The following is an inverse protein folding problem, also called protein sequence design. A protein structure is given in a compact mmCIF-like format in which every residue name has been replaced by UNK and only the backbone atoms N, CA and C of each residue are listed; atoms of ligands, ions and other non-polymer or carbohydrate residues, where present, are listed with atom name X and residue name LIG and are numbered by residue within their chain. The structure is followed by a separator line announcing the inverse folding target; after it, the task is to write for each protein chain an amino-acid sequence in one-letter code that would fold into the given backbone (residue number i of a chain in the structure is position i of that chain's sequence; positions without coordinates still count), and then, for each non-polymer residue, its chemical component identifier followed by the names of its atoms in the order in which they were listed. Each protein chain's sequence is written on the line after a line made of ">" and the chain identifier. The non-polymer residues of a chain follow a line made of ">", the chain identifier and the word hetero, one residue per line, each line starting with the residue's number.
data_IF_453173704775
#
_entry.id   IF_453173704775
#
_cell.length_a   1.000
_cell.length_b   1.000
_cell.length_c   1.000
_cell.angle_alpha   90.00
_cell.angle_beta   90.00
_cell.angle_gamma   90.00
#
_symmetry.space_group_name_H-M   'P 1'
#
loop_
_entity.id
_entity.type
_entity.pdbx_description
1 polymer ?
#
# COMPACT_ATOMS: atom_id res chain seq x y z
N UNK A 1 14.98 -8.59 14.20
CA UNK A 1 15.68 -7.55 13.42
C UNK A 1 16.70 -7.07 14.26
N UNK A 2 17.96 -6.98 14.08
CA UNK A 2 19.17 -6.85 14.88
C UNK A 2 19.49 -5.26 14.50
N UNK A 3 19.63 -4.52 15.34
CA UNK A 3 19.82 -3.15 15.23
C UNK A 3 21.29 -2.70 13.93
N UNK A 4 22.05 -3.73 13.67
CA UNK A 4 23.12 -3.86 12.99
C UNK A 4 22.68 -3.00 11.07
N UNK A 5 21.68 -3.85 10.47
CA UNK A 5 21.24 -3.40 9.07
C UNK A 5 21.14 -2.32 9.34
N UNK A 6 20.62 -2.02 10.15
CA UNK A 6 19.84 -0.08 9.56
C UNK A 6 21.03 0.85 10.05
N UNK A 7 21.94 0.40 10.45
CA UNK A 7 23.58 0.90 10.70
C UNK A 7 24.20 1.08 9.52
N UNK A 8 24.17 -0.11 8.51
CA UNK A 8 24.87 -0.14 7.25
C UNK A 8 24.84 0.99 6.61
N UNK A 9 23.13 0.94 6.40
CA UNK A 9 22.35 2.11 5.53
C UNK A 9 22.72 3.55 5.31
N UNK A 10 22.87 3.86 7.06
CA UNK A 10 22.99 5.50 7.47
C UNK A 10 24.56 6.20 7.14
N UNK A 11 25.27 5.63 7.26
CA UNK A 11 26.90 6.00 6.69
C UNK A 11 26.79 6.33 5.67
N UNK A 12 25.94 6.79 4.81
CA UNK A 12 26.44 7.67 3.64
C UNK A 12 25.74 9.02 3.65
N UNK A 13 25.44 9.57 4.59
CA UNK A 13 24.93 10.95 4.76
C UNK A 13 25.08 12.01 5.74
N UNK A 14 26.35 12.24 5.80
CA UNK A 14 26.68 13.16 6.75
C UNK A 14 27.81 14.18 6.28
N UNK A 15 27.26 14.95 5.71
CA UNK A 15 27.61 16.25 5.53
C UNK A 15 26.82 17.37 5.28
N UNK A 16 26.04 18.36 5.81
CA UNK A 16 25.07 19.84 5.15
C UNK A 16 24.35 20.05 6.03
N UNK A 17 24.74 21.44 6.48
CA UNK A 17 24.30 22.35 7.34
C UNK A 17 23.30 22.84 6.52
N UNK A 18 22.22 22.86 7.02
CA UNK A 18 20.36 22.97 6.44
C UNK A 18 19.72 24.03 7.33
N UNK A 19 18.90 25.05 6.99
CA UNK A 19 18.23 25.65 7.79
C UNK A 19 17.01 25.01 8.88
N UNK A 20 16.89 26.08 9.60
CA UNK A 20 15.45 25.37 10.45
C UNK A 20 14.28 25.65 9.83
N UNK A 21 13.87 24.54 9.99
CA UNK A 21 12.19 23.76 9.23
C UNK A 21 11.32 24.08 10.23
N UNK A 22 11.87 23.19 11.08
CA UNK A 22 10.85 22.80 12.36
C UNK A 22 10.52 23.57 13.57
N UNK A 23 11.72 23.70 14.28
CA UNK A 23 12.23 23.79 15.28
C UNK A 23 13.11 25.31 15.16
N UNK A 24 13.25 26.03 16.41
CA UNK A 24 14.58 26.88 16.27
C UNK A 24 15.78 26.33 16.60
N UNK A 25 15.97 24.97 16.77
CA UNK A 25 17.25 24.53 16.90
C UNK A 25 17.11 22.84 16.08
N UNK A 26 17.36 22.86 14.67
CA UNK A 26 17.03 21.15 13.99
C UNK A 26 18.53 20.55 13.83
N UNK A 27 18.68 19.86 14.38
CA UNK A 27 20.35 19.17 14.81
C UNK A 27 20.05 17.82 13.67
N UNK A 28 20.59 17.35 12.86
CA UNK A 28 20.60 16.12 12.11
C UNK A 28 20.79 15.48 13.39
N UNK A 29 19.51 14.42 13.30
CA UNK A 29 19.45 13.56 14.80
C UNK A 29 20.26 12.09 14.01
N UNK A 30 20.57 11.74 15.57
CA UNK A 30 22.13 11.26 16.06
C UNK A 30 21.23 9.27 15.00
N UNK A 31 22.17 8.67 14.37
CA UNK A 31 21.56 7.18 13.54
C UNK A 31 20.78 6.23 14.81
N UNK A 32 21.00 6.74 15.86
CA UNK A 32 20.00 5.83 16.78
C UNK A 32 18.95 6.54 17.17
N UNK A 33 18.55 7.83 17.18
CA UNK A 33 16.96 8.33 17.11
C UNK A 33 16.88 7.64 15.50
N UNK A 34 17.51 7.83 14.43
CA UNK A 34 17.02 7.35 13.23
C UNK A 34 16.30 6.37 12.80
N UNK A 35 16.95 5.31 13.68
CA UNK A 35 16.93 3.62 13.68
C UNK A 35 15.51 3.82 14.71
N UNK A 36 15.15 4.51 15.67
CA UNK A 36 14.33 3.94 17.06
C UNK A 36 13.10 5.16 16.01
N UNK A 37 12.98 5.90 15.28
CA UNK A 37 11.82 6.76 14.41
C UNK A 37 11.94 5.31 13.32
N UNK A 38 12.70 4.96 12.81
CA UNK A 38 12.01 4.19 11.54
C UNK A 38 11.30 2.73 12.33
N UNK A 39 11.85 2.11 13.16
CA UNK A 39 10.96 1.07 14.12
C UNK A 39 9.82 1.61 14.47
N UNK A 40 9.19 2.85 15.00
CA UNK A 40 8.58 2.98 15.32
C UNK A 40 7.29 3.65 14.17
N UNK A 41 8.04 4.03 12.64
CA UNK A 41 7.06 4.04 11.45
C UNK A 41 6.52 2.84 11.06
N UNK A 42 7.48 1.72 11.12
CA UNK A 42 6.72 0.76 10.85
C UNK A 42 5.13 -0.17 11.05
N UNK A 43 5.38 0.15 12.75
CA UNK A 43 4.32 0.41 13.60
C UNK A 43 3.01 1.04 13.74
N UNK A 44 3.57 2.41 13.59
CA UNK A 44 2.34 3.46 13.22
C UNK A 44 2.28 2.93 11.83
N UNK A 45 2.78 2.36 11.00
CA UNK A 45 1.87 2.34 9.67
C UNK A 45 0.88 1.50 9.00
N UNK A 46 1.26 0.59 10.47
CA UNK A 46 0.33 -1.01 10.15
C UNK A 46 -0.70 -0.70 10.84
N UNK A 47 -0.78 0.35 12.14
CA UNK A 47 -1.88 0.76 12.60
C UNK A 47 -2.45 1.66 12.01
N UNK A 48 -2.09 2.59 11.32
CA UNK A 48 -3.18 3.52 10.53
C UNK A 48 -3.66 2.19 9.14
N UNK A 49 -2.86 1.50 8.49
CA UNK A 49 -3.42 0.59 7.75
C UNK A 49 -4.92 -0.04 8.05
N UNK A 50 -4.55 -1.12 9.15
CA UNK A 50 -5.64 -1.64 9.80
C UNK A 50 -7.29 -0.24 9.93
N UNK A 51 -6.60 0.96 10.30
CA UNK A 51 -7.92 1.63 11.01
C UNK A 51 -8.30 2.30 9.69
N UNK A 52 -7.31 2.20 8.36
CA UNK A 52 -8.17 2.95 7.14
C UNK A 52 -9.01 2.05 6.39
N UNK A 53 -8.51 0.72 6.65
CA UNK A 53 -9.13 -0.79 6.10
C UNK A 53 -10.68 -0.61 6.99
N UNK A 54 -10.25 -0.55 7.78
CA UNK A 54 -11.82 -0.27 8.97
C UNK A 54 -12.61 0.91 8.57
N UNK A 55 -12.45 2.02 8.54
CA UNK A 55 -12.66 3.47 7.92
C UNK A 55 -13.01 3.09 6.07
N UNK A 56 -12.66 2.56 5.23
CA UNK A 56 -12.97 2.11 4.38
C UNK A 56 -14.42 1.47 3.76
N UNK A 57 -14.80 1.72 3.00
CA UNK A 57 -15.96 0.78 2.22
C UNK A 57 -15.98 -0.59 1.72
N UNK A 58 -16.05 -1.53 2.40
CA UNK A 58 -14.92 -3.39 2.13
C UNK A 58 -16.79 -3.91 1.96
N UNK A 59 -17.75 -3.50 1.53
CA UNK A 59 -19.12 -3.88 1.16
C UNK A 59 -18.79 -4.46 -0.78
N UNK A 60 -18.24 -3.74 -1.09
CA UNK A 60 -17.31 -4.41 -2.46
C UNK A 60 -16.06 -4.67 -2.32
N UNK A 61 -15.37 -5.47 -3.88
CA UNK A 61 -13.68 -5.58 -3.41
C UNK A 61 -13.21 -4.20 -3.28
N UNK A 62 -11.82 -4.35 -2.24
CA UNK A 62 -11.16 -3.70 -1.98
C UNK A 62 -9.81 -3.64 -2.26
N UNK A 63 -8.79 -3.06 -3.07
CA UNK A 63 -7.57 -3.10 -3.07
C UNK A 63 -6.65 -1.50 -2.62
N UNK A 64 -6.07 -0.91 -1.94
CA UNK A 64 -5.20 -0.07 -1.91
C UNK A 64 -3.44 -0.44 -1.13
N UNK A 65 -2.68 0.70 -1.41
CA UNK A 65 -1.38 0.87 -0.08
C UNK A 65 -1.54 1.05 0.57
N UNK A 66 -1.65 1.02 1.72
CA UNK A 66 -2.12 2.44 3.26
C UNK A 66 -0.04 2.58 3.55
N UNK A 67 0.26 2.29 3.25
CA UNK A 67 2.08 2.22 3.12
C UNK A 67 2.56 3.85 2.48
N UNK A 68 1.95 3.72 1.03
CA UNK A 68 2.08 4.81 0.44
C UNK A 68 1.04 5.93 0.79
N UNK A 69 -0.49 5.89 1.40
CA UNK A 69 -1.24 6.87 1.46
C UNK A 69 -0.66 7.33 3.30
N UNK A 70 0.26 6.57 3.98
CA UNK A 70 0.47 6.93 5.71
C UNK A 70 1.89 7.98 4.52
N UNK A 71 2.59 7.47 4.07
CA UNK A 71 3.85 8.12 3.20
C UNK A 71 3.57 9.33 2.95
N UNK A 72 2.74 9.25 2.29
CA UNK A 72 1.74 10.81 1.74
C UNK A 72 1.66 11.92 2.55
N UNK A 73 0.86 11.41 3.36
CA UNK A 73 0.47 12.08 4.84
C UNK A 73 1.19 12.69 5.86
N UNK A 74 2.45 11.98 5.43
CA UNK A 74 3.77 12.08 5.92
C UNK A 74 4.23 13.69 5.32
N UNK A 75 4.23 13.33 4.03
CA UNK A 75 4.65 15.40 2.96
C UNK A 75 4.06 16.05 4.04
N UNK A 76 2.41 15.83 4.15
CA UNK A 76 2.06 16.82 4.67
C UNK A 76 2.01 17.29 5.99
N UNK A 77 1.80 16.58 6.92
CA UNK A 77 2.52 17.11 8.31
C UNK A 77 3.70 17.56 8.60
N UNK A 78 4.88 17.47 7.62
CA UNK A 78 6.32 18.06 7.51
C UNK A 78 5.74 19.67 7.12
N UNK A 79 4.65 20.15 6.51
CA UNK A 79 4.34 21.42 6.51
C UNK A 79 3.02 21.80 7.10
N UNK A 80 2.32 21.18 8.17
CA UNK A 80 1.21 21.24 8.88
C UNK A 80 1.67 22.22 10.31
N UNK A 81 0.97 22.42 11.14
CA UNK A 81 0.84 23.71 12.51
C UNK A 81 0.09 23.44 13.30
N UNK A 82 0.03 23.59 14.23
CA UNK A 82 -0.99 23.91 15.31
C UNK A 82 -1.79 22.87 15.76
N UNK A 83 -3.23 22.83 15.28
CA UNK A 83 -4.49 21.78 15.56
C UNK A 83 -4.54 20.29 14.66
N UNK A 84 -4.35 20.70 12.98
CA UNK A 84 -3.49 20.17 12.03
C UNK A 84 -2.64 19.22 12.56
N UNK A 85 -1.61 19.62 12.89
CA UNK A 85 0.01 18.89 13.08
C UNK A 85 -0.69 17.89 13.91
N UNK A 86 -1.13 18.05 15.12
CA UNK A 86 -1.83 16.85 15.99
C UNK A 86 -2.45 16.32 15.50
N UNK A 87 -3.73 16.42 14.76
CA UNK A 87 -4.45 15.45 13.96
C UNK A 87 -3.78 14.47 13.05
N UNK A 88 -2.98 15.19 12.75
CA UNK A 88 -1.93 14.43 11.72
C UNK A 88 -0.95 13.51 12.31
N UNK A 89 -0.61 13.80 13.39
CA UNK A 89 -0.14 13.12 14.67
C UNK A 89 -0.62 11.33 14.89
N UNK A 90 -2.01 11.77 15.31
CA UNK A 90 -3.25 11.01 15.50
C UNK A 90 -3.16 10.38 14.64
N UNK A 91 -3.20 10.24 13.35
CA UNK A 91 -3.49 9.96 12.34
C UNK A 91 -2.86 8.83 11.76
N UNK A 92 -1.67 9.47 11.96
CA UNK A 92 -0.53 8.39 11.45
C UNK A 92 0.47 7.59 12.43
N UNK A 93 -0.55 8.08 13.29
CA UNK A 93 -0.08 7.34 15.02
C UNK A 93 1.57 7.44 15.40
N UNK A 94 2.46 8.43 15.36
CA UNK A 94 3.53 9.18 15.46
C UNK A 94 3.89 9.80 16.34
N UNK A 95 2.77 10.63 17.44
CA UNK A 95 2.78 11.01 18.51
C UNK A 95 3.68 11.35 19.05
N UNK A 96 4.40 12.00 19.91
CA UNK A 96 5.42 11.77 20.72
C UNK A 96 6.95 11.81 19.92
N UNK A 97 7.27 11.83 18.52
CA UNK A 97 7.93 11.96 17.58
C UNK A 97 8.54 13.39 17.16
N UNK A 98 9.72 13.53 17.24
CA UNK A 98 10.53 14.97 17.01
C UNK A 98 10.23 15.01 15.36
N UNK A 99 9.27 16.33 15.12
CA UNK A 99 8.86 16.66 13.62
C UNK A 99 10.29 16.55 12.55
N UNK A 100 11.62 17.28 13.32
CA UNK A 100 12.81 16.77 12.42
C UNK A 100 13.35 15.67 12.42
N UNK A 101 13.10 14.81 13.64
CA UNK A 101 13.40 12.79 13.50
C UNK A 101 12.52 12.67 12.07
N UNK A 102 10.93 12.85 12.30
CA UNK A 102 9.97 12.57 11.28
C UNK A 102 10.62 12.66 9.94
N UNK A 103 11.09 13.56 9.72
CA UNK A 103 11.09 14.44 8.47
C UNK A 103 12.43 13.36 7.72
N UNK A 104 13.48 13.49 8.65
CA UNK A 104 14.79 12.69 8.08
C UNK A 104 14.62 10.83 8.23
N UNK A 105 13.37 10.90 8.98
CA UNK A 105 13.76 9.18 8.83
C UNK A 105 12.67 9.15 7.87
N UNK A 106 11.80 10.04 7.24
CA UNK A 106 11.03 9.50 5.86
C UNK A 106 12.02 9.73 4.58
N UNK A 107 12.64 10.03 5.04
CA UNK A 107 13.52 10.11 3.87
C UNK A 107 14.54 8.69 3.40
N UNK A 108 14.98 8.11 5.00
CA UNK A 108 16.05 7.30 5.15
C UNK A 108 15.21 5.91 4.20
N UNK A 109 13.52 5.91 4.83
CA UNK A 109 12.40 5.13 4.77
C UNK A 109 12.47 5.01 3.01
N UNK A 110 12.72 5.94 2.58
CA UNK A 110 12.63 5.84 1.20
C UNK A 110 14.22 5.25 0.30
N UNK A 111 14.88 5.44 0.82
CA UNK A 111 16.05 4.80 1.17
C UNK A 111 16.24 3.03 1.30
N UNK A 112 15.74 2.74 2.21
CA UNK A 112 14.92 1.12 2.71
C UNK A 112 14.94 0.69 2.41
N UNK A 113 13.17 1.05 1.72
CA UNK A 113 11.91 0.17 0.57
C UNK A 113 13.07 0.08 -0.65
N UNK A 114 13.81 1.18 -1.49
CA UNK A 114 14.53 1.48 -2.78
C UNK A 114 15.72 0.30 -2.52
N UNK A 115 16.41 0.14 -1.45
CA UNK A 115 17.10 -1.42 -1.58
C UNK A 115 17.11 -2.59 -0.92
N UNK A 116 15.85 -2.85 -0.60
CA UNK A 116 15.35 -3.79 0.53
C UNK A 116 14.75 -4.61 -1.02
N UNK A 117 14.04 -3.80 -1.42
CA UNK A 117 12.77 -4.56 -2.34
C UNK A 117 13.61 -3.99 -3.72
N UNK A 118 13.79 -5.26 -4.54
CA UNK A 118 14.25 -4.85 -6.05
C UNK A 118 13.69 -4.40 -7.05
N UNK A 119 13.79 -2.91 -7.39
CA UNK A 119 13.57 -2.40 -8.18
C UNK A 119 12.82 -2.70 -9.51
N UNK A 120 12.31 -3.89 -9.51
CA UNK A 120 11.71 -4.24 -10.92
C UNK A 120 9.99 -4.69 -10.31
N UNK A 121 10.39 -5.02 -8.73
CA UNK A 121 9.33 -5.40 -8.67
C UNK A 121 8.43 -4.28 -7.85
N UNK A 122 8.68 -3.30 -7.91
CA UNK A 122 7.82 -2.14 -6.53
C UNK A 122 8.01 -0.99 -6.93
N UNK A 123 7.11 -0.01 -7.20
CA UNK A 123 7.41 1.21 -7.17
C UNK A 123 6.09 2.15 -6.86
N UNK A 124 6.50 3.09 -5.84
CA UNK A 124 5.75 3.86 -4.94
C UNK A 124 6.00 5.23 -5.60
N UNK A 125 4.93 6.05 -5.50
CA UNK A 125 4.97 7.93 -5.91
C UNK A 125 4.21 8.28 -5.37
N UNK A 126 4.60 9.23 -4.24
CA UNK A 126 3.70 10.67 -3.35
C UNK A 126 4.41 11.44 -3.94
N UNK A 127 2.99 11.84 -4.50
CA UNK A 127 2.81 13.49 -5.18
C UNK A 127 2.33 14.40 -4.31
N UNK A 128 2.78 16.02 -4.13
CA UNK A 128 1.86 17.03 -3.75
C UNK A 128 2.19 17.57 -4.99
N UNK A 129 0.55 18.64 -5.40
CA UNK A 129 0.87 19.15 -6.49
C UNK A 129 0.28 20.41 -5.74
N UNK A 130 0.86 21.98 -5.85
CA UNK A 130 0.95 23.10 -5.65
C UNK A 130 0.22 23.90 -6.75
N UNK A 131 -0.31 25.23 -6.40
CA UNK A 131 -0.13 25.71 -7.47
C UNK A 131 0.78 27.03 -7.64
N UNK A 132 1.08 26.68 -9.64
CA UNK A 132 2.25 27.72 -9.87
C UNK A 132 2.97 28.92 -9.14
N UNK A 133 1.94 29.23 -8.22
CA UNK A 133 2.49 30.55 -8.26
C UNK A 133 2.88 30.70 -6.46
N UNK A 134 3.11 29.06 -5.92
CA UNK A 134 2.98 29.32 -4.32
C UNK A 134 4.25 29.61 -4.11
N UNK A 135 5.41 29.86 -3.00
CA UNK A 135 6.27 30.05 -2.60
C UNK A 135 6.26 28.91 -1.14
N UNK A 136 6.78 27.84 -1.33
CA UNK A 136 7.23 27.41 -0.38
C UNK A 136 8.83 27.23 0.61
N UNK A 137 8.39 27.23 1.93
CA UNK A 137 10.35 27.86 3.03
C UNK A 137 10.98 26.78 2.28
N UNK A 138 12.50 27.58 1.77
CA UNK A 138 13.19 26.71 1.46
C UNK A 138 14.16 25.42 1.99
N UNK A 139 13.72 25.60 3.30
CA UNK A 139 14.34 24.66 4.66
C UNK A 139 13.50 23.13 3.92
N UNK A 140 11.88 23.27 3.65
CA UNK A 140 11.33 22.06 3.16
C UNK A 140 11.80 21.45 1.98
N UNK A 141 12.41 22.41 0.87
CA UNK A 141 12.75 21.76 -0.65
C UNK A 141 13.65 20.64 -0.42
N UNK A 142 14.79 20.29 0.49
CA UNK A 142 15.50 19.35 0.47
C UNK A 142 14.67 17.91 0.96
N UNK A 143 13.31 17.65 1.42
CA UNK A 143 12.54 17.03 2.38
C UNK A 143 11.44 16.27 1.31
N UNK A 144 11.25 17.65 0.19
CA UNK A 144 9.95 17.64 -0.90
C UNK A 144 10.64 17.23 -1.92
N UNK A 145 11.81 17.32 -2.85
CA UNK A 145 12.54 17.75 -3.70
C UNK A 145 11.59 16.81 -4.76
N UNK A 146 11.47 15.32 -4.51
CA UNK A 146 11.15 13.90 -5.34
C UNK A 146 9.65 14.09 -5.60
N UNK A 147 8.78 14.74 -4.45
CA UNK A 147 7.38 14.55 -4.32
C UNK A 147 6.56 16.08 -4.58
N UNK A 148 6.87 16.69 -4.60
CA UNK A 148 6.60 18.22 -4.98
C UNK A 148 6.77 18.87 -6.36
N UNK A 149 5.50 19.04 -6.89
CA UNK A 149 5.56 19.50 -7.80
C UNK A 149 4.56 20.56 -8.61
N UNK A 150 4.59 21.79 -9.19
CA UNK A 150 3.84 22.82 -9.28
C UNK A 150 2.92 22.99 -10.66
N UNK A 151 2.16 22.95 -10.60
CA UNK A 151 0.81 23.15 -11.52
C UNK A 151 -0.06 24.34 -11.51
N UNK A 152 -0.35 24.66 -12.59
CA UNK A 152 -1.40 26.05 -12.91
C UNK A 152 -2.89 25.15 -13.30
N UNK A 153 -3.34 25.41 -12.07
CA UNK A 153 -4.66 25.10 -11.66
C UNK A 153 -5.36 25.51 -12.16
N UNK A 154 -5.15 27.15 -11.88
CA UNK A 154 -6.35 28.49 -12.12
C UNK A 154 -6.49 28.94 -13.21
N UNK A 155 -5.42 28.62 -14.43
CA UNK A 155 -5.70 29.21 -16.15
C UNK A 155 -6.32 28.17 -16.50
N UNK A 156 -5.90 26.53 -16.21
CA UNK A 156 -6.70 25.73 -17.32
C UNK A 156 -6.71 24.41 -16.41
N UNK A 157 -7.83 24.02 -15.40
CA UNK A 157 -7.60 23.49 -14.20
C UNK A 157 -7.94 21.80 -15.51
N UNK A 158 -8.44 21.80 -16.26
CA UNK A 158 -8.34 20.73 -17.14
C UNK A 158 -7.22 19.90 -17.68
N UNK A 159 -6.17 21.27 -18.10
CA UNK A 159 -4.78 20.85 -18.60
C UNK A 159 -3.88 20.12 -17.63
N UNK A 160 -4.31 21.02 -16.17
CA UNK A 160 -3.72 20.62 -14.91
C UNK A 160 -4.18 19.21 -14.81
N UNK A 161 -5.16 18.74 -14.70
CA UNK A 161 -5.41 17.33 -14.72
C UNK A 161 -5.03 16.28 -15.44
N UNK A 162 -4.81 16.54 -16.99
CA UNK A 162 -4.47 15.82 -17.96
C UNK A 162 -3.05 15.63 -17.61
N UNK A 163 -1.89 16.48 -17.20
CA UNK A 163 -0.58 16.62 -16.98
C UNK A 163 -0.19 15.82 -16.10
N UNK A 164 -0.97 15.90 -14.95
CA UNK A 164 -1.02 15.24 -13.55
C UNK A 164 -0.83 13.78 -13.79
N UNK A 165 -2.04 13.56 -14.62
CA UNK A 165 -2.54 12.02 -14.65
C UNK A 165 -1.34 11.75 -15.59
N UNK A 166 -0.37 12.21 -16.83
CA UNK A 166 0.40 12.24 -17.61
C UNK A 166 1.55 11.31 -16.81
N UNK A 167 1.98 12.33 -16.01
CA UNK A 167 3.29 12.50 -14.99
C UNK A 167 3.10 10.91 -14.25
N UNK A 168 1.81 10.76 -13.46
CA UNK A 168 1.73 9.23 -12.77
C UNK A 168 1.66 8.38 -13.66
N UNK A 169 1.45 8.43 -14.94
CA UNK A 169 1.30 7.25 -16.15
C UNK A 169 2.86 6.80 -15.78
N UNK A 170 3.33 7.60 -16.69
CA UNK A 170 4.92 8.08 -16.52
C UNK A 170 5.90 7.76 -15.78
N UNK A 171 5.33 7.83 -14.03
CA UNK A 171 6.24 7.20 -13.18
C UNK A 171 5.52 5.73 -12.82
N UNK A 172 4.49 5.19 -13.10
CA UNK A 172 4.27 4.32 -12.58
C UNK A 172 4.13 3.35 -14.05
N UNK A 173 5.16 3.62 -14.96
CA UNK A 173 5.18 2.98 -16.31
C UNK A 173 3.72 2.08 -16.72
N UNK A 174 3.23 3.21 -17.05
CA UNK A 174 2.03 2.89 -17.75
C UNK A 174 0.53 2.16 -17.05
N UNK A 175 1.26 1.74 -15.82
CA UNK A 175 0.46 0.78 -15.05
C UNK A 175 -0.56 1.62 -14.73
N UNK A 176 -0.94 2.98 -14.29
CA UNK A 176 -1.69 3.96 -13.59
C UNK A 176 -2.02 4.76 -14.27
N UNK A 177 -3.04 4.62 -15.09
CA UNK A 177 -3.61 5.75 -16.56
C UNK A 177 -3.77 7.20 -16.11
N UNK A 178 -4.99 6.76 -15.27
CA UNK A 178 -5.95 7.76 -14.72
C UNK A 178 -5.96 8.04 -13.12
N UNK A 179 -5.52 8.52 -12.09
CA UNK A 179 -5.95 8.66 -10.68
C UNK A 179 -6.63 9.67 -10.24
N UNK A 180 -6.55 11.07 -11.63
CA UNK A 180 -7.49 12.40 -11.52
C UNK A 180 -8.71 11.72 -12.22
N UNK A 181 -9.90 11.39 -11.90
CA UNK A 181 -11.37 11.32 -12.61
C UNK A 181 -11.57 13.20 -13.62
N UNK A 182 -12.19 13.52 -14.24
CA UNK A 182 -12.74 13.94 -14.74
C UNK A 182 -13.64 14.90 -13.76
N UNK A 183 -13.49 16.71 -14.07
CA UNK A 183 -14.31 17.48 -13.04
C UNK A 183 -13.34 17.25 -11.60
N UNK A 184 -12.37 16.83 -11.62
CA UNK A 184 -11.77 16.28 -9.93
C UNK A 184 -10.77 18.19 -9.83
N UNK A 185 -10.58 18.71 -10.37
CA UNK A 185 -9.97 19.57 -10.52
C UNK A 185 -10.67 21.15 -10.84
N UNK A 186 -10.74 22.25 -10.32
CA UNK A 186 -11.42 23.35 -10.44
C UNK A 186 -10.15 24.55 -10.22
N UNK A 187 -10.82 26.13 -10.80
CA UNK A 187 -9.82 26.79 -10.73
C UNK A 187 -9.51 27.30 -9.23
N UNK A 188 -10.24 26.47 -8.22
CA UNK A 188 -10.13 27.20 -7.16
C UNK A 188 -9.00 26.37 -6.49
N UNK A 189 -8.77 25.31 -7.06
CA UNK A 189 -7.72 23.84 -6.40
C UNK A 189 -6.08 24.43 -6.50
N UNK A 190 -5.78 24.60 -5.66
CA UNK A 190 -4.13 24.92 -4.62
C UNK A 190 -3.27 23.89 -4.21
N UNK A 191 -4.00 22.51 -3.84
CA UNK A 191 -3.18 21.42 -3.15
C UNK A 191 -3.78 20.29 -3.11
N UNK A 192 -3.11 19.32 -4.56
CA UNK A 192 -3.72 18.17 -4.10
C UNK A 192 -2.86 17.01 -4.00
N UNK A 193 -2.76 16.25 -3.15
CA UNK A 193 -2.19 14.79 -2.36
C UNK A 193 -2.11 13.89 -3.23
N UNK A 194 -1.65 12.74 -4.19
CA UNK A 194 -2.06 11.92 -4.72
C UNK A 194 -0.66 10.48 -3.99
N UNK A 195 -1.09 9.11 -4.00
CA UNK A 195 -0.26 8.19 -3.39
C UNK A 195 -1.16 7.23 -4.53
N UNK A 196 0.25 6.66 -5.47
CA UNK A 196 0.42 5.41 -6.21
C UNK A 196 1.31 4.88 -6.18
N UNK A 197 0.74 3.70 -5.72
CA UNK A 197 2.20 2.15 -5.36
C UNK A 197 1.08 1.25 -6.48
N UNK A 198 2.03 0.69 -7.56
CA UNK A 198 2.74 -0.70 -7.93
C UNK A 198 3.29 -1.55 -7.91
N UNK A 199 2.67 -2.93 -7.74
CA UNK A 199 3.37 -4.03 -7.52
C UNK A 199 3.51 -4.99 -8.42
N UNK A 200 4.42 -5.73 -8.58
CA UNK A 200 4.58 -6.95 -9.63
C UNK A 200 5.62 -8.31 -8.69
N UNK A 201 4.99 -8.84 -8.35
CA UNK A 201 5.54 -10.09 -7.83
C UNK A 201 5.56 -11.29 -8.61
N UNK A 202 6.81 -12.12 -8.62
CA UNK A 202 6.96 -13.43 -8.72
C UNK A 202 7.09 -14.37 -7.78
N UNK A 203 5.72 -15.70 -7.85
CA UNK A 203 5.28 -16.77 -6.74
C UNK A 203 6.88 -17.36 -6.48
N UNK A 204 7.27 -17.59 -5.27
CA UNK A 204 8.58 -18.29 -5.21
C UNK A 204 8.21 -19.50 -5.59
N UNK A 205 7.28 -20.38 -5.44
CA UNK A 205 6.35 -21.50 -5.73
C UNK A 205 5.30 -21.07 -6.81
N UNK A 206 5.31 -20.99 -8.08
CA UNK A 206 4.23 -20.99 -9.07
C UNK A 206 3.55 -21.85 -9.08
N UNK A 207 1.88 -21.79 -9.54
CA UNK A 207 0.95 -22.65 -9.80
C UNK A 207 1.27 -23.21 -11.19
N UNK A 208 0.94 -24.64 -11.57
CA UNK A 208 1.14 -24.81 -13.08
C UNK A 208 -0.23 -24.29 -13.82
N UNK A 209 -0.13 -24.11 -14.57
CA UNK A 209 -1.35 -23.32 -15.67
C UNK A 209 -2.10 -24.22 -15.17
N UNK A 210 -2.12 -25.75 -16.15
CA UNK A 210 -2.90 -26.79 -16.48
C UNK A 210 -3.34 -27.56 -15.09
N UNK A 211 -3.15 -26.93 -14.07
CA UNK A 211 -3.94 -26.72 -12.61
C UNK A 211 -4.98 -26.58 -12.52
N UNK A 212 -5.02 -25.39 -12.66
CA UNK A 212 -5.64 -24.24 -13.07
C UNK A 212 -7.39 -24.98 -13.48
N UNK A 213 -8.44 -24.98 -12.47
CA UNK A 213 -9.55 -25.04 -12.92
C UNK A 213 -11.30 -24.47 -12.50
N UNK A 214 -12.20 -24.48 -13.46
CA UNK A 214 -13.22 -24.01 -12.06
C UNK A 214 -13.53 -24.57 -11.37
N UNK A 215 -13.83 -23.33 -10.59
CA UNK A 215 -14.59 -24.11 -8.78
C UNK A 215 -15.62 -23.23 -8.64
N UNK A 216 -16.39 -23.53 -7.56
CA UNK A 216 -17.56 -23.06 -7.18
C UNK A 216 -16.78 -21.63 -5.68
N UNK A 217 -17.28 -20.24 -6.33
CA UNK A 217 -16.87 -19.03 -5.21
C UNK A 217 -18.30 -18.44 -4.77
N UNK A 218 -18.50 -18.74 -3.39
CA UNK A 218 -19.80 -18.61 -2.98
C UNK A 218 -19.44 -16.96 -1.80
N UNK A 219 -20.19 -15.95 -3.00
CA UNK A 219 -19.88 -14.64 -2.33
C UNK A 219 -21.30 -14.65 -1.25
N UNK A 220 -22.47 -15.12 -1.11
CA UNK A 220 -22.81 -15.33 0.13
C UNK A 220 -23.49 -16.99 0.57
N UNK A 221 -24.92 -17.24 0.65
CA UNK A 221 -25.50 -18.20 1.21
C UNK A 221 -26.03 -18.79 -0.15
N UNK A 222 -26.44 -17.83 -0.73
CA UNK A 222 -27.54 -18.60 -1.71
C UNK A 222 -26.75 -17.84 -3.42
N UNK A 223 -25.49 -17.26 -3.15
CA UNK A 223 -25.36 -16.53 -4.53
C UNK A 223 -23.81 -17.46 -4.53
N UNK A 224 -23.19 -17.75 -5.65
CA UNK A 224 -21.59 -18.39 -6.11
C UNK A 224 -22.02 -18.28 -7.49
N UNK A 225 -20.73 -18.34 -7.75
CA UNK A 225 -19.88 -18.19 -9.69
C UNK A 225 -18.78 -19.19 -9.56
N UNK A 226 -18.48 -19.50 -10.89
CA UNK A 226 -17.37 -20.01 -11.36
C UNK A 226 -16.30 -19.07 -11.60
N UNK A 227 -15.27 -19.56 -10.63
CA UNK A 227 -14.10 -19.03 -11.13
C UNK A 227 -12.93 -19.70 -10.99
N UNK A 228 -12.04 -19.15 -12.19
CA UNK A 228 -10.44 -19.69 -12.46
C UNK A 228 -10.01 -20.07 -11.31
N UNK A 229 -9.68 -21.61 -10.24
CA UNK A 229 -9.33 -21.99 -9.31
C UNK A 229 -7.87 -22.22 -9.78
N UNK A 230 -6.69 -21.92 -9.32
CA UNK A 230 -5.49 -22.23 -9.70
C UNK A 230 -4.76 -23.03 -8.30
N UNK A 231 -4.43 -24.37 -8.43
CA UNK A 231 -4.53 -25.36 -7.69
C UNK A 231 -2.73 -25.69 -7.82
N UNK A 232 -2.15 -25.77 -6.26
CA UNK A 232 -0.88 -26.63 -5.99
C UNK A 232 -0.77 -26.88 -4.88
N UNK A 233 -0.33 -28.17 -4.48
CA UNK A 233 0.09 -29.15 -3.56
C UNK A 233 1.79 -28.58 -3.65
N UNK A 234 1.78 -27.83 -1.97
CA UNK A 234 3.32 -27.65 -1.85
C UNK A 234 3.13 -27.36 0.02
N UNK A 235 4.48 -27.16 1.08
CA UNK A 235 4.83 -27.05 1.95
C UNK A 235 4.28 -24.87 1.91
N UNK A 236 3.45 -24.40 2.69
CA UNK A 236 3.09 -23.39 2.86
C UNK A 236 2.82 -22.72 4.55
N UNK A 237 3.52 -21.85 5.23
CA UNK A 237 3.21 -21.13 6.39
C UNK A 237 1.96 -20.93 6.66
N UNK A 238 1.29 -21.90 7.77
CA UNK A 238 0.19 -21.57 7.76
C UNK A 238 -0.27 -21.46 9.35
N UNK A 239 -1.53 -20.82 9.64
CA UNK A 239 -1.95 -20.63 11.20
C UNK A 239 -3.66 -20.63 11.22
N UNK A 240 -4.01 -20.99 12.20
CA UNK A 240 -5.87 -21.07 12.58
C UNK A 240 -5.63 -19.83 13.73
N UNK A 241 -6.40 -18.65 13.26
CA UNK A 241 -6.76 -17.74 14.90
C UNK A 241 -7.97 -17.70 14.92
N UNK A 242 -8.30 -18.09 16.83
CA UNK A 242 -9.61 -17.93 17.17
C UNK A 242 -9.59 -16.74 17.22
N UNK A 243 -9.15 -15.49 17.61
CA UNK A 243 -8.77 -14.17 17.81
C UNK A 243 -9.82 -13.43 17.00
N UNK A 244 -8.89 -13.71 15.43
CA UNK A 244 -9.44 -13.37 14.03
C UNK A 244 -10.31 -13.64 13.30
N UNK A 245 -10.46 -15.29 14.15
CA UNK A 245 -11.84 -16.36 13.54
C UNK A 245 -11.61 -16.37 11.75
N UNK A 246 -10.24 -16.82 11.44
CA UNK A 246 -9.57 -17.24 9.96
C UNK A 246 -8.74 -18.19 10.17
N UNK A 247 -8.33 -18.92 8.88
CA UNK A 247 -7.25 -19.53 8.98
C UNK A 247 -6.28 -19.01 7.94
N UNK A 248 -5.38 -18.79 7.77
CA UNK A 248 -4.14 -18.02 6.68
C UNK A 248 -3.33 -18.73 6.41
N UNK A 249 -2.85 -18.37 4.83
CA UNK A 249 -1.53 -18.86 4.48
C UNK A 249 -0.65 -17.73 4.02
N UNK A 250 0.78 -17.86 3.96
CA UNK A 250 1.37 -17.28 3.55
C UNK A 250 2.27 -17.77 2.36
N UNK A 251 2.59 -16.71 1.57
CA UNK A 251 2.88 -16.95 -0.03
C UNK A 251 3.79 -16.43 -0.34
N UNK A 252 5.15 -16.64 0.06
CA UNK A 252 6.42 -15.76 -0.37
C UNK A 252 6.81 -15.50 -1.66
N UNK A 253 7.03 -14.41 -1.93
CA UNK A 253 7.64 -13.78 -3.69
C UNK A 253 9.06 -14.50 -3.68
N UNK A 254 9.63 -14.63 -5.36
CA UNK A 254 10.75 -14.69 -5.43
C UNK A 254 11.54 -12.97 -4.71
N UNK A 255 12.79 -13.75 -3.91
CA UNK A 255 13.83 -12.77 -3.14
C UNK A 255 13.15 -12.85 -1.82
N UNK A 256 11.98 -13.13 -1.75
CA UNK A 256 11.38 -13.33 0.03
C UNK A 256 11.61 -12.21 0.67
N UNK A 257 11.86 -11.16 0.04
CA UNK A 257 11.87 -9.86 0.80
C UNK A 257 10.44 -9.70 0.92
N UNK A 258 9.30 -10.10 0.26
CA UNK A 258 8.01 -9.48 0.26
C UNK A 258 6.98 -11.11 0.41
N UNK A 259 5.69 -11.17 1.06
CA UNK A 259 5.15 -12.30 0.81
C UNK A 259 3.19 -11.39 1.40
N UNK A 260 2.48 -12.19 0.30
CA UNK A 260 1.40 -12.13 0.08
C UNK A 260 0.55 -13.24 1.67
N UNK A 261 -0.28 -12.58 2.27
CA UNK A 261 -0.77 -13.75 2.76
C UNK A 261 -2.36 -13.66 3.07
N UNK A 262 -2.75 -14.24 2.67
CA UNK A 262 -4.11 -14.88 2.75
C UNK A 262 -4.85 -15.25 3.69
N UNK A 263 -5.96 -14.20 4.21
CA UNK A 263 -6.57 -14.37 5.36
C UNK A 263 -7.84 -15.18 5.08
N UNK A 264 -8.43 -16.38 5.18
CA UNK A 264 -9.80 -16.73 4.85
C UNK A 264 -10.65 -17.21 6.38
N UNK A 265 -11.79 -16.39 6.33
CA UNK A 265 -12.84 -16.04 7.11
C UNK A 265 -13.59 -17.42 7.48
N UNK A 266 -13.41 -17.92 9.02
CA UNK A 266 -14.49 -19.39 9.00
C UNK A 266 -15.48 -19.16 8.95
N UNK A 267 -16.33 -18.08 9.54
CA UNK A 267 -17.88 -18.00 8.44
C UNK A 267 -17.66 -17.48 7.49
N UNK A 268 -18.52 -18.40 6.75
CA UNK A 268 -18.51 -18.14 5.69
C UNK A 268 -19.76 -16.84 4.86
N UNK A 269 -20.33 -16.58 5.78
CA UNK A 269 -21.61 -15.72 5.53
C UNK A 269 -20.92 -14.14 6.06
N UNK A 270 -20.82 -14.11 7.15
CA UNK A 270 -20.29 -12.71 7.63
C UNK A 270 -18.80 -12.70 8.06
N UNK A 271 -18.07 -13.47 7.55
CA UNK A 271 -16.57 -13.59 8.31
C UNK A 271 -15.66 -12.88 7.72
N UNK A 272 -15.77 -11.70 6.92
CA UNK A 272 -15.10 -10.71 6.63
C UNK A 272 -14.77 -9.68 7.53
N UNK A 273 -16.21 -9.02 7.87
CA UNK A 273 -16.99 -8.18 8.57
C UNK A 273 -16.58 -8.35 10.03
N UNK A 274 -16.33 -9.98 10.56
CA UNK A 274 -16.13 -9.96 11.71
C UNK A 274 -14.37 -10.47 11.86
N UNK A 275 -13.75 -10.35 11.01
CA UNK A 275 -12.32 -10.79 10.20
C UNK A 275 -11.41 -9.23 10.42
N UNK A 276 -12.51 -7.89 10.12
CA UNK A 276 -12.01 -6.64 9.43
C UNK A 276 -11.93 -6.11 11.15
N UNK A 277 -12.89 -6.38 11.81
CA UNK A 277 -13.69 -5.68 12.66
C UNK A 277 -12.45 -6.03 14.32
N UNK A 278 -11.99 -7.33 13.78
CA UNK A 278 -11.20 -7.96 15.31
C UNK A 278 -9.69 -7.68 14.70
N UNK A 279 -9.28 -6.98 13.43
CA UNK A 279 -7.99 -6.72 13.34
C UNK A 279 -7.14 -5.50 14.07
N UNK A 280 -6.30 -6.41 14.95
CA UNK A 280 -5.31 -5.09 15.32
C UNK A 280 -3.82 -5.66 14.75
N UNK A 281 -2.84 -4.64 15.67
CA UNK A 281 -1.92 -4.72 15.29
C UNK A 281 -0.92 -5.88 15.72
N UNK A 282 -1.46 -5.87 16.86
CA UNK A 282 -1.34 -7.46 17.90
C UNK A 282 -1.50 -8.69 16.88
N UNK A 283 -2.93 -8.63 17.01
CA UNK A 283 -3.38 -9.75 16.12
C UNK A 283 -2.53 -10.53 15.35
N UNK A 284 -1.92 -9.38 14.14
CA UNK A 284 -1.90 -9.40 13.17
C UNK A 284 0.02 -10.61 13.47
N UNK A 285 0.74 -9.55 14.21
CA UNK A 285 1.66 -10.15 14.72
C UNK A 285 1.74 -11.33 15.14
N UNK A 286 0.79 -11.40 15.97
CA UNK A 286 0.80 -12.90 16.77
C UNK A 286 -0.11 -14.24 15.77
N UNK A 287 -0.18 -13.95 14.72
CA UNK A 287 -0.95 -14.72 13.53
C UNK A 287 0.19 -15.14 13.16
N UNK A 288 0.82 -13.93 12.75
CA UNK A 288 2.55 -14.74 11.75
C UNK A 288 3.54 -14.71 12.42
N UNK A 289 3.18 -15.11 13.78
CA UNK A 289 4.00 -15.75 14.62
C UNK A 289 4.08 -17.36 14.69
N UNK A 290 2.59 -17.58 14.69
CA UNK A 290 1.78 -18.79 14.95
C UNK A 290 2.26 -19.68 13.86
N UNK A 291 2.05 -18.75 13.02
CA UNK A 291 2.61 -19.59 11.29
C UNK A 291 3.96 -20.60 11.45
N UNK A 292 3.23 -21.84 11.11
CA UNK A 292 4.78 -22.86 10.89
C UNK A 292 4.17 -23.89 9.42
N UNK A 293 5.42 -24.34 8.80
CA UNK A 293 5.26 -25.04 7.63
C UNK A 293 4.47 -26.28 7.74
N UNK A 294 2.99 -26.38 6.91
CA UNK A 294 2.18 -27.77 6.88
C UNK A 294 2.47 -27.79 5.08
N UNK A 295 1.43 -29.06 4.98
CA UNK A 295 1.87 -30.02 3.74
C UNK A 295 0.05 -29.52 3.36
N UNK A 296 -0.27 -28.22 2.17
CA UNK A 296 -1.55 -28.13 2.13
C UNK A 296 -1.96 -28.46 0.17
N UNK A 297 -3.01 -28.43 0.41
CA UNK A 297 -3.61 -28.49 -1.27
C UNK A 297 -4.25 -26.56 -1.12
N UNK A 298 -3.89 -26.67 -1.88
CA UNK A 298 -3.91 -24.98 -2.59
C UNK A 298 -5.27 -24.87 -3.22
N UNK A 299 -6.26 -24.30 -2.90
CA UNK A 299 -7.02 -23.44 -4.51
C UNK A 299 -7.27 -22.46 -3.95
N UNK A 300 -6.86 -21.16 -4.96
CA UNK A 300 -6.93 -19.99 -4.98
C UNK A 300 -7.49 -19.25 -6.10
N UNK A 301 -8.19 -18.45 -5.95
CA UNK A 301 -9.09 -17.99 -7.42
C UNK A 301 -8.09 -16.92 -7.80
N UNK A 302 -8.05 -16.45 -9.25
CA UNK A 302 -7.57 -15.48 -10.09
C UNK A 302 -8.29 -14.46 -9.79
N UNK A 303 -7.80 -12.95 -9.61
CA UNK A 303 -8.24 -11.97 -9.60
C UNK A 303 -7.54 -10.99 -9.99
N UNK A 304 -8.08 -9.83 -10.58
CA UNK A 304 -7.88 -8.64 -10.82
C UNK A 304 -8.61 -7.61 -9.95
N UNK A 305 -7.76 -6.39 -9.25
CA UNK A 305 -8.45 -5.18 -8.40
C UNK A 305 -7.91 -4.15 -8.76
N UNK A 306 -8.69 -3.13 -9.17
CA UNK A 306 -8.12 -1.67 -9.31
C UNK A 306 -9.19 -1.35 -8.51
N UNK A 307 -8.40 -0.24 -8.20
CA UNK A 307 -9.36 0.69 -7.17
C UNK A 307 -9.08 2.11 -6.79
N UNK A 308 -9.42 3.07 -6.77
CA UNK A 308 -8.93 4.42 -6.96
C UNK A 308 -10.34 5.35 -5.94
N UNK A 309 -9.82 5.59 -4.71
CA UNK A 309 -9.86 6.57 -3.75
C UNK A 309 -9.96 8.39 -3.66
N UNK A 310 -11.12 8.74 -3.55
CA UNK A 310 -10.78 10.43 -2.92
C UNK A 310 -10.66 10.15 -1.30
N UNK A 311 -10.02 10.33 -0.94
CA UNK A 311 -9.58 9.95 0.68
C UNK A 311 -9.92 10.97 1.55
N UNK A 312 -9.97 11.91 1.26
CA UNK A 312 -10.70 13.32 2.38
C UNK A 312 -11.88 12.44 3.46
N UNK A 313 -13.19 11.84 2.50
CA UNK A 313 -14.08 11.65 3.59
C UNK A 313 -13.84 10.66 4.66
N UNK A 314 -12.38 9.87 4.16
CA UNK A 314 -12.32 8.75 4.69
C UNK A 314 -10.82 9.63 5.93
N UNK A 315 -10.37 10.20 5.77
CA UNK A 315 -9.58 10.81 6.52
C UNK A 315 -10.04 11.71 7.80
N UNK A 316 -11.32 11.86 7.59
CA UNK A 316 -12.08 12.61 8.39
C UNK A 316 -12.62 12.18 9.59
N UNK A 317 -13.12 10.91 9.26
CA UNK A 317 -13.79 9.32 10.06
C UNK A 317 -12.23 8.99 10.78
N UNK A 318 -11.20 9.06 10.58
CA UNK A 318 -10.02 8.65 11.42
C UNK A 318 -9.27 10.29 11.67
N UNK A 319 -9.74 10.95 11.95
CA UNK A 319 -9.88 12.71 12.78
C UNK A 319 -9.15 13.17 12.62
N UNK A 320 -8.67 13.40 11.50
CA UNK A 320 -8.42 14.54 10.49
C UNK A 320 -9.68 15.47 9.95
N UNK A 321 -10.16 16.08 10.87
CA UNK A 321 -11.05 17.16 11.09
C UNK A 321 -10.83 18.69 10.21
N UNK A 322 -9.81 19.10 10.14
CA UNK A 322 -9.30 20.50 9.91
C UNK A 322 -9.84 20.05 8.32
N UNK A 323 -9.71 19.18 7.23
CA UNK A 323 -9.34 19.22 6.61
C UNK A 323 -11.07 19.42 5.80
N UNK A 324 -12.40 19.60 6.70
CA UNK A 324 -13.50 19.86 6.66
C UNK A 324 -13.91 21.44 7.07
N UNK A 325 -13.10 21.47 8.32
CA UNK A 325 -13.72 22.80 8.52
C UNK A 325 -13.21 24.04 7.99
N UNK A 326 -12.00 23.94 7.13
CA UNK A 326 -11.13 25.01 6.47
C UNK A 326 -10.33 25.94 7.38
N UNK A 327 -9.62 25.07 8.49
CA UNK A 327 -9.18 25.35 9.13
C UNK A 327 -7.60 24.59 8.84
N UNK A 328 -7.30 24.52 8.24
CA UNK A 328 -6.50 23.56 7.60
C UNK A 328 -5.12 24.63 8.19
N UNK A 329 -4.31 24.00 9.08
CA UNK A 329 -3.15 25.27 9.38
C UNK A 329 -1.88 24.35 8.61
N UNK A 330 -1.98 24.95 7.20
CA UNK A 330 -0.81 24.30 6.54
C UNK A 330 0.48 25.73 6.11
N UNK A 331 0.52 26.63 7.02
CA UNK A 331 1.49 27.57 7.48
C UNK A 331 3.09 26.87 7.41
N UNK A 332 3.18 25.88 7.89
CA UNK A 332 4.53 25.44 7.74
C UNK A 332 5.04 25.06 6.29
N UNK A 333 3.85 24.83 5.28
CA UNK A 333 4.57 25.09 3.67
C UNK A 333 4.95 26.86 3.04
N UNK A 334 4.25 27.93 3.90
CA UNK A 334 4.72 28.68 2.92
C UNK A 334 3.67 30.12 4.16
N UNK A 335 4.46 31.34 4.13
CA UNK A 335 3.59 32.32 4.53
C UNK A 335 2.66 33.34 3.33
N UNK A 336 2.77 32.71 2.29
CA UNK A 336 2.24 33.92 1.12
C UNK A 336 1.25 34.16 1.27
N UNK A 337 -0.13 32.67 1.90
CA UNK A 337 -1.28 32.29 1.61
C UNK A 337 -1.70 31.30 2.67
N UNK A 338 -2.76 31.28 3.52
CA UNK A 338 -3.32 29.61 3.73
C UNK A 338 -3.40 29.01 2.49
N UNK A 339 -3.25 27.98 2.59
CA UNK A 339 -3.47 26.86 1.79
C UNK A 339 -4.45 25.25 2.89
N UNK A 340 -5.38 24.77 1.80
CA UNK A 340 -6.35 23.97 2.51
C UNK A 340 -6.21 22.76 0.72
N UNK A 341 -6.11 21.37 1.47
CA UNK A 341 -6.17 20.41 0.62
C UNK A 341 -6.91 19.91 -0.10
N UNK A 342 -7.35 20.49 -1.16
CA UNK A 342 -8.64 20.21 -1.58
C UNK A 342 -8.66 18.99 -2.00
N UNK A 343 -7.43 17.82 -2.29
CA UNK A 343 -8.04 16.52 -1.96
C UNK A 343 -7.05 15.77 -2.11
N UNK A 344 -7.24 14.21 -1.63
CA UNK A 344 -6.12 13.32 -0.83
C UNK A 344 -6.67 12.11 -2.21
N UNK A 345 -5.91 11.76 -3.18
CA UNK A 345 -6.37 11.00 -4.10
C UNK A 345 -5.59 9.27 -4.17
N UNK A 346 -5.94 8.32 -3.92
CA UNK A 346 -5.00 7.29 -3.86
C UNK A 346 -5.34 5.85 -4.94
N UNK A 347 -4.59 5.79 -5.89
CA UNK A 347 -5.05 4.45 -6.70
C UNK A 347 -3.88 3.00 -6.40
N UNK A 348 -4.83 2.40 -6.62
CA UNK A 348 -3.83 1.01 -6.64
C UNK A 348 -4.39 -0.33 -7.00
N UNK A 349 -3.56 -0.96 -7.79
CA UNK A 349 -3.78 -2.26 -9.05
C UNK A 349 -3.22 -3.59 -8.76
N UNK A 350 -3.87 -4.45 -9.12
CA UNK A 350 -3.20 -5.93 -8.49
C UNK A 350 -3.71 -6.72 -9.34
N UNK A 351 -2.91 -7.71 -10.11
CA UNK A 351 -3.63 -8.84 -10.95
C UNK A 351 -3.00 -10.19 -10.16
N UNK A 352 -3.49 -11.44 -9.73
CA UNK A 352 -3.30 -12.30 -8.86
C UNK A 352 -3.31 -13.31 -10.15
N UNK A 353 -2.31 -13.93 -10.78
CA UNK A 353 -2.28 -15.27 -11.24
C UNK A 353 -1.14 -16.21 -11.28
N UNK A 354 -1.27 -17.53 -11.92
CA UNK A 354 -0.25 -18.54 -11.40
C UNK A 354 1.16 -18.43 -11.46
N UNK A 355 1.89 -17.50 -12.22
CA UNK A 355 3.15 -17.05 -12.06
C UNK A 355 3.28 -15.96 -10.84
N UNK A 356 2.42 -15.13 -10.26
CA UNK A 356 2.39 -14.55 -9.46
C UNK A 356 1.33 -12.96 -9.26
N UNK A 357 1.97 -12.31 -8.65
CA UNK A 357 1.51 -10.73 -9.37
C UNK A 357 1.75 -9.57 -9.98
N UNK A 358 1.18 -10.03 -11.33
CA UNK A 358 1.17 -9.78 -12.76
C UNK A 358 2.53 -9.96 -13.31
N UNK A 359 2.27 -11.30 -14.14
CA UNK A 359 3.37 -11.96 -14.84
C UNK A 359 3.18 -12.15 -16.53
N UNK A 360 4.07 -12.12 -17.73
CA UNK A 360 3.18 -13.11 -19.07
C UNK A 360 4.55 -13.75 -19.27
N UNK A 361 4.45 -14.93 -19.36
CA UNK A 361 5.45 -16.27 -19.92
C UNK A 361 6.42 -16.43 -18.92
N UNK A 362 7.27 -17.44 -19.46
CA UNK A 362 6.83 -19.39 -19.00
C UNK A 362 8.06 -19.54 -18.67
N UNK A 363 8.02 -20.48 -17.65
CA UNK A 363 9.60 -21.54 -17.30
C UNK A 363 8.60 -22.52 -16.45
N UNK A 364 8.70 -23.52 -16.76
CA UNK A 364 8.19 -24.81 -15.56
C UNK A 364 9.45 -25.62 -15.35
N UNK A 365 10.21 -25.94 -14.39
CA UNK A 365 11.03 -26.11 -13.74
C UNK A 365 9.87 -27.31 -12.49
N UNK A 366 10.17 -28.33 -12.91
CA UNK A 366 9.56 -29.54 -12.18
C UNK A 366 10.60 -29.85 -10.45
N UNK A 367 10.18 -29.68 -9.77
CA UNK A 367 10.42 -29.44 -8.23
C UNK A 367 9.90 -30.86 -7.70
N UNK A 368 10.90 -32.23 -6.84
CA UNK A 368 10.90 -33.48 -6.44
C UNK A 368 9.82 -33.08 -5.20
N UNK A 369 8.73 -34.39 -5.02
CA UNK A 369 8.09 -34.36 -4.20
C UNK A 369 8.90 -34.68 -3.02
N UNK A 370 8.65 -34.34 -1.93
CA UNK A 370 8.97 -34.75 -0.31
C UNK A 370 8.23 -35.27 0.33
N UNK A 371 8.41 -36.45 0.48
CA UNK A 371 7.42 -37.45 1.53
C UNK A 371 7.87 -36.91 3.40
N UNK A 372 6.89 -36.28 3.93
CA UNK A 372 6.96 -36.03 4.76
C UNK A 372 4.90 -36.80 5.75
N UNK A 373 4.95 -37.33 6.70
CA UNK A 373 3.67 -37.88 6.95
C UNK A 373 2.95 -36.79 7.85
N UNK A 374 2.53 -35.70 7.06
CA UNK A 374 1.96 -34.87 7.74
C UNK A 374 0.36 -34.74 7.27
N UNK A 375 -0.81 -34.88 8.35
CA UNK A 375 -2.22 -34.92 7.54
C UNK A 375 -2.05 -33.48 6.87
N UNK A 376 -2.58 -33.84 5.05
CA UNK A 376 -2.75 -32.53 4.26
C UNK A 376 -3.80 -31.90 4.43
N UNK A 377 -3.90 -30.64 4.26
CA UNK A 377 -4.53 -29.71 4.65
C UNK A 377 -5.44 -29.41 3.13
N UNK A 378 -6.93 -29.43 3.17
CA UNK A 378 -7.05 -28.52 1.88
C UNK A 378 -7.59 -27.02 2.75
N UNK A 379 -6.79 -26.06 2.00
CA UNK A 379 -7.02 -24.96 1.70
C UNK A 379 -7.49 -24.00 0.63
N UNK A 380 -9.05 -24.09 0.28
CA UNK A 380 -9.75 -23.93 -0.55
C UNK A 380 -10.60 -21.77 -0.09
N UNK A 381 -10.16 -21.61 -1.09
CA UNK A 381 -10.54 -19.76 -1.02
C UNK A 381 -11.52 -20.04 -1.81
N UNK A 382 -12.59 -20.75 -1.49
CA UNK A 382 -13.99 -20.31 -2.26
C UNK A 382 -15.09 -19.51 -1.56
N UNK A 383 -14.40 -18.13 -0.81
CA UNK A 383 -15.72 -17.04 -0.54
C UNK A 383 -15.11 -16.08 0.06
N UNK A 384 -15.36 -15.02 0.14
CA UNK A 384 -14.69 -13.60 0.40
C UNK A 384 -13.44 -13.74 1.54
N UNK A 385 -12.77 -12.95 1.35
CA UNK A 385 -10.99 -13.19 2.10
C UNK A 385 -10.87 -11.97 1.82
N UNK A 386 -9.77 -11.41 3.19
CA UNK A 386 -9.14 -10.48 3.02
C UNK A 386 -7.27 -10.99 2.95
N UNK A 387 -6.38 -10.24 2.15
CA UNK A 387 -5.40 -10.44 2.42
C UNK A 387 -4.38 -9.30 1.86
N UNK A 388 -3.18 -9.73 2.86
CA UNK A 388 -2.31 -8.46 2.72
C UNK A 388 -0.67 -8.82 2.03
N UNK A 389 -0.01 -7.47 1.38
CA UNK A 389 1.10 -8.01 0.85
C UNK A 389 2.01 -7.11 1.84
N UNK A 390 3.11 -7.44 2.86
CA UNK A 390 3.84 -7.32 3.88
C UNK A 390 5.41 -7.44 2.97
N UNK A 391 5.77 -6.05 3.60
CA UNK A 391 7.13 -6.74 3.88
C UNK A 391 8.45 -7.25 5.10
N UNK A 392 8.90 -8.33 4.64
CA UNK A 392 9.23 -9.41 5.76
C UNK A 392 10.47 -8.74 6.87
N UNK A 393 11.50 -7.92 6.46
CA UNK A 393 12.16 -7.01 7.25
C UNK A 393 11.61 -6.23 8.15
N UNK A 394 10.86 -5.46 7.74
CA UNK A 394 10.14 -4.50 8.85
C UNK A 394 8.78 -4.84 9.06
N UNK A 395 8.26 -6.26 8.58
CA UNK A 395 6.82 -6.48 8.80
C UNK A 395 5.90 -5.19 8.42
N UNK A 396 6.26 -4.30 7.66
CA UNK A 396 5.24 -2.77 6.86
C UNK A 396 4.37 -3.62 6.08
N UNK A 397 2.88 -3.41 6.62
CA UNK A 397 2.00 -3.74 5.18
C UNK A 397 1.83 -2.78 4.80
N UNK A 398 2.34 -3.76 3.05
CA UNK A 398 1.85 -2.61 1.77
C UNK A 398 1.03 -2.54 1.03
N UNK A 399 0.19 -3.26 0.89
CA UNK A 399 -0.98 -3.55 0.72
C UNK A 399 -1.87 -3.99 1.16
N UNK A 400 -3.59 -4.07 1.15
CA UNK A 400 -4.03 -4.52 1.68
C UNK A 400 -5.36 -4.76 0.33
N UNK A 401 -5.85 -5.88 0.44
CA UNK A 401 -7.36 -6.31 -0.15
C UNK A 401 -8.47 -7.33 0.73
N UNK A 402 -9.57 -6.41 -0.18
CA UNK A 402 -10.70 -7.20 0.07
C UNK A 402 -10.93 -7.91 -1.05
N UNK A 403 -11.40 -9.30 -1.34
CA UNK A 403 -11.59 -10.35 -2.31
C UNK A 403 -13.07 -10.33 -1.81
N UNK A 404 -14.32 -10.17 -2.17
CA UNK A 404 -15.64 -10.58 -2.49
C UNK A 404 -15.91 -11.12 -3.88
N UNK A 405 -15.63 -10.26 -4.70
CA UNK A 405 -16.34 -11.27 -5.98
C UNK A 405 -14.83 -10.87 -7.29
N UNK A 406 -13.85 -12.46 -6.88
CA UNK A 406 -12.40 -12.28 -8.00
C UNK A 406 -13.21 -11.66 -9.13
N UNK A 407 -12.68 -10.62 -10.27
CA UNK A 407 -13.37 -10.51 -11.34
C UNK A 407 -12.10 -11.33 -12.10
N UNK A 408 -13.30 -12.21 -13.09
CA UNK A 408 -12.17 -12.93 -14.12
C UNK A 408 -11.25 -12.32 -15.25
N UNK A 409 -9.99 -12.25 -14.98
CA UNK A 409 -8.95 -11.49 -16.05
C UNK A 409 -9.71 -12.20 -17.28
N UNK A 410 -9.80 -10.88 -17.97
CA UNK A 410 -10.51 -11.21 -19.32
C UNK A 410 -9.22 -11.55 -20.08
N UNK A 411 -9.12 -12.84 -20.56
CA UNK A 411 -7.89 -13.01 -21.46
C UNK A 411 -7.80 -12.04 -22.50
N UNK A 412 -6.81 -11.32 -22.58
CA UNK A 412 -6.65 -10.58 -23.68
C UNK A 412 -6.56 -12.08 -25.07
N UNK A 413 -7.40 -11.44 -25.70
CA UNK A 413 -7.50 -12.83 -26.93
C UNK A 413 -6.92 -11.60 -27.96
N UNK A 414 -5.37 -12.30 -28.08
CA UNK A 414 -4.36 -11.84 -29.58
C UNK A 414 -5.67 -12.60 -30.91
N UNK A 415 -6.70 -11.35 -31.13
CA UNK A 415 -7.46 -10.95 -32.20
C UNK A 415 -6.88 -9.93 -32.68
N UNK A 416 -6.08 -8.94 -32.96
CA UNK A 416 -5.60 -8.22 -33.98
C UNK A 416 -4.93 -9.02 -34.65
N UNK A 417 -4.61 -8.34 -36.21
CA UNK A 417 -3.88 -8.42 -37.16
C UNK A 417 -3.67 -10.09 -37.60
N UNK A 418 -4.95 -10.33 -38.95
CA UNK A 418 -5.02 -10.75 -40.03
C UNK A 418 -6.14 -9.67 -40.76
N UNK A 419 -6.00 -8.86 -41.26
CA UNK A 419 -7.00 -8.52 -42.47
C UNK A 419 -5.97 -6.52 -43.18
N UNK A 420 -4.89 -6.83 -43.49
CA UNK A 420 -4.60 -5.82 -44.78
C UNK A 420 -3.55 -6.66 -45.10
N UNK A 421 -3.76 -7.37 -46.06
CA UNK A 421 -2.60 -7.79 -47.18
C UNK A 421 -3.39 -7.58 -48.56
#
# INVERSE_FOLDING_TARGET
>A
MTTIQILLLLLGCLVGVYGQCFKEVDRIPSTQKLIFGMEHFFAASNRFSIRLLQALNTTRDTFFSPFSVWSSLILVYLGSKGTTEKELEGVLSIQGIDKNVVAHSYQSLKSWFSSKVKASSFTMRNNIFLQRDIKIYSCLVPFLKNDLAYTDFRENPELARIAINFLIQRQTKDKIKEILPPNSIHSFTEFIVTSTMYFRGLWLQPFLPQSTRPGLFFTSHYEYFLAEMMVAHDTYNYATSDELQCTAIEMPYVGKSLTMVVMLPKNKVHGVQILISSLTVTRLNDLIDDMFPRDIVLALPKFQLEDSFQLSPTLLKLGLRDLVTGTLNLTGFTKDRMLEIDAVYHKARIAVDEFGTEAAAATATAFPRRSHSTKIIDFIVDRPFVFYIRENHSNSIMFMGVVRHPKQLKSIGFHYVIEHL
#
